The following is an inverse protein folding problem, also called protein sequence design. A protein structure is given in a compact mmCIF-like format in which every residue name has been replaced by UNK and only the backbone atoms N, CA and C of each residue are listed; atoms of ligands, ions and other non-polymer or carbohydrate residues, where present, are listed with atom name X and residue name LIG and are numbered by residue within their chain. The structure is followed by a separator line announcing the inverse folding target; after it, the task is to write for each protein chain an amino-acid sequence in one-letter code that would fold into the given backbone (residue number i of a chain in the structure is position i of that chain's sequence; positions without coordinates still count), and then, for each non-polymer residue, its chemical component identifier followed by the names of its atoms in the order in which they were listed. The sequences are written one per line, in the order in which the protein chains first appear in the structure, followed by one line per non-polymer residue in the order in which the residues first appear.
data_IF_338297556042
#
_entry.id   IF_338297556042
#
_cell.length_a   1.000
_cell.length_b   1.000
_cell.length_c   1.000
_cell.angle_alpha   90.00
_cell.angle_beta   90.00
_cell.angle_gamma   90.00
#
_symmetry.space_group_name_H-M   'P 1'
#
loop_
_entity.id
_entity.type
_entity.pdbx_description
1 polymer ?
#
# COMPACT_ATOMS: atom_id res chain seq x y z
N UNK A 1 -7.70 -28.68 -3.87
CA UNK A 1 -8.80 -28.21 -4.06
C UNK A 1 -10.08 -28.50 -3.07
N UNK A 2 -10.46 -29.68 -3.06
CA UNK A 2 -11.42 -30.82 -2.22
C UNK A 2 -11.01 -30.32 -0.65
N UNK A 3 -9.53 -30.30 -0.18
CA UNK A 3 -9.07 -30.30 1.57
C UNK A 3 -9.63 -28.97 1.74
N UNK A 4 -9.72 -28.36 1.12
CA UNK A 4 -10.20 -26.63 1.41
C UNK A 4 -12.19 -26.79 1.49
N UNK A 5 -12.35 -27.22 1.14
CA UNK A 5 -14.14 -26.75 1.48
C UNK A 5 -14.50 -28.05 2.44
N UNK A 6 -13.66 -28.25 2.76
CA UNK A 6 -14.58 -29.45 4.35
C UNK A 6 -13.90 -28.91 5.26
N UNK A 7 -13.14 -27.86 5.34
CA UNK A 7 -13.01 -27.20 7.03
C UNK A 7 -14.01 -25.78 6.43
N UNK A 8 -14.69 -25.52 5.94
CA UNK A 8 -15.74 -24.54 6.09
C UNK A 8 -17.19 -25.31 6.07
N UNK A 9 -18.31 -24.68 6.86
CA UNK A 9 -19.51 -24.83 7.55
C UNK A 9 -20.57 -24.71 6.60
N UNK A 10 -20.24 -23.36 5.35
CA UNK A 10 -20.79 -23.41 4.46
C UNK A 10 -20.30 -23.09 3.18
N UNK A 11 -20.56 -24.31 2.04
CA UNK A 11 -20.15 -23.98 0.69
C UNK A 11 -20.04 -22.66 0.45
N UNK A 12 -20.97 -22.36 0.27
CA UNK A 12 -20.59 -20.46 -0.39
C UNK A 12 -20.34 -19.83 0.06
N UNK A 13 -19.65 -19.75 1.50
CA UNK A 13 -18.42 -19.21 2.15
C UNK A 13 -17.45 -19.28 1.22
N UNK A 14 -16.83 -21.04 0.99
CA UNK A 14 -15.97 -21.65 1.05
C UNK A 14 -15.44 -21.06 -1.00
N UNK A 15 -16.41 -21.09 -1.02
CA UNK A 15 -16.16 -20.94 -2.74
C UNK A 15 -16.10 -19.28 -3.01
N UNK A 16 -16.87 -17.92 -2.29
CA UNK A 16 -16.20 -16.62 -2.21
C UNK A 16 -14.64 -16.59 -1.74
N UNK A 17 -14.14 -16.89 -0.51
CA UNK A 17 -13.23 -16.84 -0.50
C UNK A 17 -12.01 -17.60 -1.14
N UNK A 18 -12.28 -18.67 -2.45
CA UNK A 18 -11.63 -19.26 -3.41
C UNK A 18 -11.39 -17.96 -4.59
N UNK A 19 -12.40 -17.28 -5.09
CA UNK A 19 -12.72 -16.40 -5.62
C UNK A 19 -12.40 -15.36 -5.44
N UNK A 20 -12.16 -14.81 -4.48
CA UNK A 20 -11.46 -13.67 -3.91
C UNK A 20 -10.05 -13.73 -4.37
N UNK A 21 -9.06 -14.65 -3.72
CA UNK A 21 -7.81 -15.35 -3.85
C UNK A 21 -7.36 -15.13 -5.53
N UNK A 22 -8.42 -15.91 -6.34
CA UNK A 22 -8.09 -16.10 -7.55
C UNK A 22 -8.50 -14.93 -8.32
N UNK A 23 -9.65 -13.86 -7.91
CA UNK A 23 -9.81 -12.35 -8.04
C UNK A 23 -8.72 -11.43 -8.87
N UNK A 24 -7.96 -11.52 -7.27
CA UNK A 24 -6.76 -11.07 -7.12
C UNK A 24 -6.11 -10.98 -8.20
N UNK A 25 -5.12 -12.02 -8.43
CA UNK A 25 -4.15 -12.97 -9.47
C UNK A 25 -4.38 -12.73 -11.28
N UNK A 26 -6.27 -12.98 -11.46
CA UNK A 26 -6.69 -12.89 -12.59
C UNK A 26 -6.51 -10.93 -13.04
N UNK A 27 -7.07 -9.76 -11.62
CA UNK A 27 -6.79 -8.56 -12.25
C UNK A 27 -5.38 -8.50 -12.53
N UNK A 28 -4.37 -8.94 -11.33
CA UNK A 28 -3.37 -8.75 -11.84
C UNK A 28 -2.63 -8.82 -13.07
N UNK A 29 -3.40 -9.58 -14.05
CA UNK A 29 -2.60 -10.75 -14.75
C UNK A 29 -3.43 -9.54 -16.32
N UNK A 30 -5.04 -9.23 -15.70
CA UNK A 30 -5.42 -8.31 -16.76
C UNK A 30 -4.52 -6.76 -16.72
N UNK A 31 -4.00 -6.09 -15.66
CA UNK A 31 -3.26 -4.91 -15.76
C UNK A 31 -1.62 -5.80 -16.66
N UNK A 32 -1.27 -6.78 -16.50
CA UNK A 32 -0.24 -6.99 -17.48
C UNK A 32 -0.25 -7.00 -18.74
N UNK A 33 -1.56 -7.94 -19.20
CA UNK A 33 -1.96 -7.53 -20.44
C UNK A 33 -2.24 -6.90 -21.21
N UNK A 34 -2.91 -5.48 -20.51
CA UNK A 34 -2.57 -4.42 -20.97
C UNK A 34 -1.56 -3.87 -20.95
N UNK A 35 -0.85 -3.56 -20.72
CA UNK A 35 0.37 -3.58 -20.08
C UNK A 35 1.21 -3.98 -21.79
N UNK A 36 1.12 -5.38 -22.23
CA UNK A 36 1.83 -5.95 -23.08
C UNK A 36 1.78 -5.40 -24.41
N UNK A 37 0.26 -5.15 -24.45
CA UNK A 37 -0.33 -4.33 -25.64
C UNK A 37 0.09 -3.19 -25.66
N UNK A 38 0.26 -1.92 -24.39
CA UNK A 38 0.68 -0.84 -24.80
C UNK A 38 2.05 -0.81 -25.42
N UNK A 39 3.10 -1.98 -25.12
CA UNK A 39 4.39 -1.68 -24.97
C UNK A 39 4.95 -2.29 -26.50
N UNK A 40 4.17 -3.46 -26.73
CA UNK A 40 4.26 -3.91 -28.41
C UNK A 40 3.71 -2.32 -28.96
N UNK A 41 2.78 -1.84 -29.21
CA UNK A 41 2.61 -0.50 -29.81
C UNK A 41 3.72 0.70 -29.62
N UNK A 42 4.42 0.08 -28.80
CA UNK A 42 6.16 1.16 -29.00
C UNK A 42 7.39 0.21 -29.19
N UNK A 43 7.27 -0.96 -30.13
CA UNK A 43 8.25 -1.56 -30.05
C UNK A 43 9.08 -2.47 -29.07
N UNK A 44 8.29 -2.52 -28.27
CA UNK A 44 9.02 -3.34 -26.75
C UNK A 44 8.70 -4.56 -27.07
N UNK A 45 9.48 -5.80 -27.19
CA UNK A 45 8.96 -7.35 -27.23
C UNK A 45 9.29 -7.88 -26.26
N UNK A 46 8.09 -8.59 -25.37
CA UNK A 46 8.11 -9.02 -23.67
C UNK A 46 8.00 -10.91 -24.06
N UNK A 47 8.98 -11.70 -23.10
CA UNK A 47 8.71 -12.66 -23.39
C UNK A 47 7.82 -12.79 -22.26
N UNK A 48 6.70 -13.55 -21.52
CA UNK A 48 6.23 -13.45 -20.56
C UNK A 48 5.92 -15.08 -19.69
N UNK A 49 6.40 -15.36 -19.25
CA UNK A 49 6.46 -16.50 -18.38
C UNK A 49 5.21 -16.44 -16.95
N UNK A 50 4.38 -17.41 -17.16
CA UNK A 50 3.53 -17.22 -15.45
C UNK A 50 3.66 -18.71 -15.16
N UNK A 51 3.70 -18.51 -13.97
CA UNK A 51 3.59 -19.38 -12.55
C UNK A 51 2.86 -19.50 -12.01
N UNK A 52 1.99 -19.90 -11.48
CA UNK A 52 1.20 -20.58 -10.23
C UNK A 52 1.76 -20.78 -8.75
N UNK A 53 2.01 -20.06 -7.84
CA UNK A 53 2.70 -20.57 -6.55
C UNK A 53 1.76 -21.37 -5.69
N UNK A 54 0.03 -21.36 -6.52
CA UNK A 54 -1.11 -21.37 -5.48
C UNK A 54 -0.39 -21.01 -3.61
N UNK A 55 -0.16 -20.09 -4.02
CA UNK A 55 0.22 -19.68 -1.97
C UNK A 55 0.65 -20.41 -1.05
N UNK A 56 2.00 -21.20 -2.15
CA UNK A 56 2.67 -22.22 -1.44
C UNK A 56 3.78 -22.26 -1.79
N UNK A 57 4.88 -22.20 0.17
CA UNK A 57 6.51 -22.34 -0.07
C UNK A 57 7.10 -23.66 -1.18
N UNK A 58 5.65 -24.73 -1.03
CA UNK A 58 6.81 -26.43 -1.63
C UNK A 58 6.98 -25.69 -3.18
N UNK A 59 5.39 -25.28 -3.42
CA UNK A 59 5.90 -25.03 -4.86
C UNK A 59 6.74 -24.33 -5.64
N UNK A 60 7.13 -23.15 -4.56
CA UNK A 60 7.97 -21.76 -4.99
C UNK A 60 8.99 -22.78 -4.97
N UNK A 61 9.83 -23.84 -4.35
CA UNK A 61 10.84 -24.64 -4.08
C UNK A 61 11.30 -25.04 -5.14
N UNK A 62 10.03 -25.34 -5.72
CA UNK A 62 9.81 -26.67 -7.11
C UNK A 62 9.99 -26.00 -8.11
N UNK A 63 9.39 -24.64 -8.40
CA UNK A 63 9.82 -23.46 -9.35
C UNK A 63 11.50 -23.00 -9.03
N UNK A 64 12.28 -22.70 -8.19
CA UNK A 64 13.40 -22.64 -8.02
C UNK A 64 14.06 -23.53 -8.30
N UNK A 65 13.75 -25.19 -8.21
CA UNK A 65 14.89 -26.00 -8.71
C UNK A 65 14.97 -26.52 -9.55
N UNK A 66 13.52 -26.55 -10.69
CA UNK A 66 13.71 -26.15 -12.03
C UNK A 66 14.43 -25.40 -12.82
N UNK A 67 14.82 -24.39 -11.83
CA UNK A 67 16.16 -23.12 -12.85
C UNK A 67 15.13 -22.55 -13.91
N UNK A 68 14.14 -22.83 -14.19
CA UNK A 68 13.14 -21.93 -15.52
C UNK A 68 13.69 -20.48 -14.87
N UNK A 69 13.70 -19.60 -13.57
CA UNK A 69 13.83 -18.30 -13.68
C UNK A 69 15.18 -17.86 -13.73
N UNK A 70 16.54 -18.62 -13.75
CA UNK A 70 17.70 -18.53 -14.19
C UNK A 70 18.14 -17.72 -15.72
N UNK A 71 16.71 -17.59 -16.78
CA UNK A 71 16.91 -16.98 -17.94
C UNK A 71 16.17 -15.54 -17.56
N UNK A 72 15.20 -15.36 -16.98
CA UNK A 72 14.37 -14.36 -17.00
C UNK A 72 15.98 -13.29 -16.18
N UNK A 73 15.08 -11.67 -17.02
CA UNK A 73 15.36 -10.41 -16.30
C UNK A 73 14.78 -10.25 -14.93
N UNK A 74 13.64 -10.08 -15.44
CA UNK A 74 12.63 -9.33 -14.37
C UNK A 74 11.69 -10.49 -13.68
N UNK A 75 11.25 -10.56 -12.48
CA UNK A 75 10.51 -11.45 -11.73
C UNK A 75 9.67 -10.31 -10.76
N UNK A 76 8.51 -10.84 -11.17
CA UNK A 76 7.33 -9.96 -10.29
C UNK A 76 6.78 -10.87 -9.50
N UNK A 77 6.64 -10.51 -7.94
CA UNK A 77 6.17 -11.50 -7.39
C UNK A 77 6.63 -12.55 -6.49
N UNK A 78 6.38 -13.59 -5.85
CA UNK A 78 5.61 -13.73 -5.62
C UNK A 78 4.89 -12.52 -4.41
N UNK A 79 3.74 -12.42 -4.28
CA UNK A 79 2.67 -11.32 -3.39
C UNK A 79 3.52 -11.56 -2.18
N UNK A 80 3.05 -13.25 -1.73
CA UNK A 80 3.42 -13.12 0.00
C UNK A 80 4.94 -13.17 0.23
N UNK A 81 5.28 -12.21 1.36
CA UNK A 81 6.34 -12.15 2.13
C UNK A 81 6.98 -13.06 2.24
N UNK A 82 7.12 -14.30 2.51
CA UNK A 82 7.05 -15.90 2.98
C UNK A 82 7.84 -16.09 1.85
N UNK A 83 6.73 -16.25 0.71
CA UNK A 83 7.23 -16.48 -0.95
C UNK A 83 8.45 -15.62 -1.24
N UNK A 84 8.21 -14.68 -1.68
CA UNK A 84 8.86 -13.41 -2.05
C UNK A 84 10.55 -13.55 -1.32
N UNK A 85 10.83 -14.03 -0.03
CA UNK A 85 11.95 -14.16 0.74
C UNK A 85 12.81 -15.76 -0.25
N UNK A 86 12.02 -16.39 -0.24
CA UNK A 86 12.73 -17.62 -0.79
C UNK A 86 13.20 -17.23 -2.21
N UNK A 87 12.59 -16.49 -3.30
CA UNK A 87 13.09 -16.01 -4.28
C UNK A 87 14.02 -14.99 -4.20
N UNK A 88 14.18 -14.10 -3.08
CA UNK A 88 14.77 -12.93 -3.04
C UNK A 88 16.19 -13.85 -2.29
N UNK A 89 16.00 -14.90 -1.19
CA UNK A 89 17.17 -15.24 -1.36
C UNK A 89 18.27 -16.60 -2.48
N UNK A 90 17.24 -16.38 -3.51
CA UNK A 90 18.11 -16.95 -4.06
C UNK A 90 18.61 -15.97 -5.39
N UNK A 91 17.96 -15.32 -5.74
CA UNK A 91 18.12 -14.05 -6.74
C UNK A 91 18.48 -12.48 -6.51
N UNK A 92 17.98 -12.11 -5.16
CA UNK A 92 17.92 -11.23 -4.73
C UNK A 92 19.00 -10.39 -4.65
N UNK A 93 20.41 -11.04 -4.99
CA UNK A 93 21.55 -10.18 -5.01
C UNK A 93 22.37 -10.57 -6.54
N UNK A 94 21.71 -10.63 -7.52
CA UNK A 94 22.05 -11.05 -8.11
C UNK A 94 22.09 -10.11 -9.01
N UNK A 95 23.18 -9.56 -9.98
CA UNK A 95 22.64 -8.71 -10.75
C UNK A 95 21.93 -8.66 -12.22
N UNK A 96 21.97 -9.82 -12.58
CA UNK A 96 21.37 -10.14 -14.17
C UNK A 96 19.95 -9.95 -13.40
N UNK A 97 18.93 -10.28 -12.70
CA UNK A 97 17.64 -10.51 -12.03
C UNK A 97 17.42 -8.76 -11.57
N UNK A 98 16.34 -8.40 -11.55
CA UNK A 98 15.51 -7.46 -10.86
C UNK A 98 14.42 -8.44 -10.27
N UNK A 99 14.35 -8.05 -9.16
CA UNK A 99 13.18 -8.73 -8.14
C UNK A 99 11.99 -7.93 -7.58
N UNK A 100 10.91 -7.80 -7.76
CA UNK A 100 9.84 -6.76 -7.65
C UNK A 100 8.38 -7.60 -6.86
N UNK A 101 8.37 -6.92 -5.92
CA UNK A 101 7.60 -7.77 -4.52
C UNK A 101 6.14 -6.53 -4.65
N UNK A 102 5.15 -6.32 -5.37
CA UNK A 102 4.40 -5.63 -5.88
C UNK A 102 3.86 -5.15 -4.81
N UNK A 103 3.18 -5.66 -3.61
CA UNK A 103 2.29 -5.67 -2.69
C UNK A 103 2.25 -5.88 -1.05
N UNK A 104 3.52 -6.83 -0.82
CA UNK A 104 4.07 -6.80 0.87
C UNK A 104 4.42 -5.46 1.36
N UNK A 105 4.02 -5.84 2.38
CA UNK A 105 4.03 -4.74 3.52
C UNK A 105 5.36 -5.04 4.64
N UNK A 106 6.27 -6.04 4.37
CA UNK A 106 7.19 -6.51 4.77
C UNK A 106 8.53 -6.56 4.48
N UNK A 107 9.87 -5.68 4.50
CA UNK A 107 10.63 -5.55 4.11
C UNK A 107 12.06 -6.12 4.38
N UNK A 108 11.46 -7.45 5.35
CA UNK A 108 13.01 -8.63 5.40
C UNK A 108 13.29 -9.15 4.37
N UNK A 109 12.66 -9.59 3.75
CA UNK A 109 13.20 -10.07 2.06
C UNK A 109 14.32 -9.02 1.67
N UNK A 110 14.35 -7.74 1.65
CA UNK A 110 15.14 -7.14 0.80
C UNK A 110 16.61 -6.77 1.70
N UNK A 111 16.67 -7.23 2.89
CA UNK A 111 18.17 -7.59 3.48
C UNK A 111 18.97 -8.56 2.99
N UNK A 112 20.24 -7.65 2.83
CA UNK A 112 21.15 -8.10 1.69
C UNK A 112 20.90 -8.60 0.57
N UNK A 113 19.74 -8.14 -0.06
CA UNK A 113 19.41 -8.21 -1.91
C UNK A 113 19.13 -7.19 -2.18
N UNK A 114 20.51 -7.11 -3.15
CA UNK A 114 20.24 -5.28 -3.40
C UNK A 114 19.89 -5.36 -4.78
N UNK A 115 19.57 -6.29 -5.51
CA UNK A 115 18.73 -6.16 -6.59
C UNK A 115 17.05 -6.32 -6.70
N UNK A 116 16.58 -7.16 -5.35
CA UNK A 116 15.35 -6.57 -4.94
C UNK A 116 14.67 -5.36 -5.14
N UNK A 117 13.41 -5.19 -5.05
CA UNK A 117 12.68 -3.91 -4.80
C UNK A 117 11.29 -4.33 -4.25
N UNK A 118 11.01 -3.48 -3.46
CA UNK A 118 9.54 -3.43 -2.51
C UNK A 118 8.36 -2.00 -3.40
N UNK A 119 7.24 -2.59 -3.46
CA UNK A 119 6.76 -0.93 -4.29
C UNK A 119 6.02 -0.60 -3.11
N UNK A 120 5.81 -1.31 -2.56
CA UNK A 120 4.51 -1.10 -0.92
C UNK A 120 5.61 0.22 0.08
N UNK A 121 5.08 1.09 -0.16
CA UNK A 121 5.91 2.00 0.57
C UNK A 121 5.97 1.51 2.39
N UNK A 122 6.70 1.33 2.61
CA UNK A 122 7.36 1.21 4.35
C UNK A 122 6.54 2.43 5.36
N UNK A 123 5.94 1.70 6.33
CA UNK A 123 5.06 2.54 7.34
C UNK A 123 6.20 3.95 7.66
N UNK A 124 7.71 3.42 7.91
CA UNK A 124 8.84 4.87 8.57
C UNK A 124 8.59 5.65 6.87
N UNK A 125 8.56 5.27 5.67
CA UNK A 125 8.39 6.38 4.85
C UNK A 125 6.98 6.89 4.68
N UNK A 126 6.17 6.02 5.03
CA UNK A 126 4.44 6.62 4.94
C UNK A 126 4.70 8.00 6.18
N UNK A 127 5.46 7.51 7.59
CA UNK A 127 5.50 8.75 8.73
C UNK A 127 6.07 9.86 7.97
N UNK A 128 7.11 9.89 7.36
CA UNK A 128 8.23 10.78 6.87
C UNK A 128 6.92 11.78 5.61
N UNK A 129 6.05 11.16 4.96
CA UNK A 129 5.41 11.84 3.97
C UNK A 129 4.27 12.58 4.64
N UNK A 130 3.67 11.91 5.67
CA UNK A 130 2.64 12.79 6.88
C UNK A 130 3.08 13.97 7.71
N UNK A 131 4.69 13.46 8.14
CA UNK A 131 5.08 14.77 9.24
C UNK A 131 5.82 16.09 7.99
N UNK A 132 6.26 15.49 6.65
CA UNK A 132 6.83 16.40 5.87
C UNK A 132 5.61 17.16 5.34
N UNK A 133 4.52 16.50 4.95
CA UNK A 133 3.03 17.30 4.81
C UNK A 133 2.63 18.51 6.03
N UNK A 134 2.99 18.30 7.07
CA UNK A 134 2.57 18.92 8.32
C UNK A 134 2.83 19.72 8.52
N UNK A 135 4.17 19.83 8.61
CA UNK A 135 5.60 20.81 8.84
C UNK A 135 5.28 22.00 7.82
N UNK A 136 4.94 21.31 6.35
CA UNK A 136 4.93 22.49 5.62
C UNK A 136 3.67 23.28 5.24
N UNK A 137 2.35 22.38 5.74
CA UNK A 137 0.88 23.24 5.45
C UNK A 137 0.29 23.39 7.39
N UNK A 138 0.84 23.23 8.01
CA UNK A 138 0.08 23.22 9.09
C UNK A 138 1.39 23.33 10.47
N UNK A 139 1.72 25.09 10.69
CA UNK A 139 2.23 26.11 11.65
C UNK A 139 1.82 25.83 13.01
N UNK A 140 2.11 26.25 13.71
CA UNK A 140 1.95 26.28 15.04
C UNK A 140 0.38 25.94 15.78
N UNK A 141 0.27 24.39 15.37
CA UNK A 141 -0.54 23.51 15.52
C UNK A 141 -0.60 22.55 17.00
N UNK A 142 -1.95 22.26 17.78
CA UNK A 142 -1.92 21.28 18.52
C UNK A 142 -1.68 19.60 17.96
N UNK A 143 -1.08 19.40 18.01
CA UNK A 143 -0.52 17.86 17.57
C UNK A 143 -0.65 16.61 18.65
N UNK A 144 -1.83 15.43 18.38
CA UNK A 144 -1.91 14.68 19.44
C UNK A 144 -1.88 12.67 18.42
N UNK A 145 -0.65 12.40 18.88
CA UNK A 145 -0.29 11.17 18.07
C UNK A 145 -0.88 10.10 19.53
N UNK A 146 -1.75 9.62 18.74
CA UNK A 146 -2.63 8.05 19.28
C UNK A 146 -2.33 6.91 18.73
N UNK A 147 -1.75 6.14 19.97
CA UNK A 147 -1.02 4.80 19.61
C UNK A 147 -1.48 3.40 20.54
N UNK A 148 -0.91 2.56 20.41
CA UNK A 148 -1.23 1.25 21.43
C UNK A 148 0.36 1.06 21.61
N UNK A 149 0.62 -0.10 22.53
CA UNK A 149 2.15 -0.11 22.62
C UNK A 149 2.62 -0.76 21.70
N UNK A 150 1.92 -1.80 20.72
CA UNK A 150 2.75 -2.28 19.64
C UNK A 150 3.49 -1.63 18.54
N UNK A 151 2.52 -0.11 18.59
CA UNK A 151 2.90 0.98 17.73
C UNK A 151 4.10 1.95 18.05
N UNK A 152 4.11 1.88 19.55
CA UNK A 152 5.05 2.87 20.21
C UNK A 152 6.18 3.84 19.24
N UNK A 153 6.96 2.27 18.89
CA UNK A 153 8.33 2.70 18.19
C UNK A 153 8.13 3.88 17.12
N UNK A 154 7.10 3.63 16.19
CA UNK A 154 6.71 4.35 15.12
C UNK A 154 5.97 5.69 15.55
N UNK A 155 5.38 5.86 16.50
CA UNK A 155 4.59 7.01 17.29
C UNK A 155 5.84 8.01 18.02
N UNK A 156 7.03 7.25 18.22
CA UNK A 156 7.99 7.88 18.76
C UNK A 156 8.88 8.48 17.79
N UNK A 157 9.12 7.51 16.39
CA UNK A 157 9.41 8.25 15.19
C UNK A 157 9.11 9.32 14.53
N UNK A 158 7.60 8.98 14.52
CA UNK A 158 7.04 10.39 14.10
C UNK A 158 6.85 11.29 14.82
N UNK A 159 6.89 11.32 16.58
CA UNK A 159 7.16 12.50 17.12
C UNK A 159 8.64 13.31 17.28
N UNK A 160 10.16 12.28 16.65
CA UNK A 160 10.80 13.36 16.74
C UNK A 160 10.94 13.58 15.16
N UNK A 161 10.29 13.23 14.17
CA UNK A 161 10.41 14.11 12.66
C UNK A 161 9.85 15.16 12.79
N UNK A 162 8.73 15.32 13.14
CA UNK A 162 7.72 16.77 14.21
C UNK A 162 8.26 17.78 14.77
N UNK A 163 9.42 16.98 15.57
CA UNK A 163 10.08 17.74 16.90
C UNK A 163 10.98 19.20 15.85
N UNK A 164 10.37 19.50 14.84
CA UNK A 164 11.61 20.31 14.16
C UNK A 164 10.54 21.33 14.12
N UNK A 165 9.10 21.36 13.33
CA UNK A 165 8.66 22.40 13.80
C UNK A 165 8.00 23.25 14.82
N UNK A 166 7.38 24.24 14.61
CA UNK A 166 6.98 24.82 16.06
C UNK A 166 4.94 24.18 16.80
N UNK A 167 5.14 23.51 16.16
CA UNK A 167 3.93 22.57 16.62
C UNK A 167 4.10 21.84 17.61
N UNK A 168 3.03 21.98 18.66
CA UNK A 168 3.20 21.19 20.05
C UNK A 168 2.47 20.11 19.68
N UNK A 169 3.26 18.95 20.41
CA UNK A 169 2.69 17.28 20.49
C UNK A 169 3.13 16.76 21.48
N UNK A 170 1.68 16.39 21.40
CA UNK A 170 1.10 15.14 22.43
C UNK A 170 1.63 14.24 22.42
N UNK A 171 1.50 13.24 22.96
CA UNK A 171 1.56 11.32 22.93
C UNK A 171 0.58 10.97 23.56
N UNK A 172 -0.32 9.85 23.44
CA UNK A 172 -1.21 9.46 23.89
C UNK A 172 -1.39 7.85 24.09
N UNK A 173 -1.27 7.09 24.81
CA UNK A 173 -1.25 6.04 24.52
C UNK A 173 -2.80 5.45 25.21
N UNK A 174 -3.47 4.82 24.37
CA UNK A 174 -4.96 4.90 24.04
C UNK A 174 -4.98 3.12 25.04
N UNK A 175 -4.36 2.81 25.53
CA UNK A 175 -4.66 1.27 26.49
C UNK A 175 -5.49 2.26 27.75
N UNK A 176 -4.42 3.42 28.01
CA UNK A 176 -4.82 3.59 29.74
C UNK A 176 -5.62 4.71 29.33
N UNK A 177 -6.45 5.05 28.29
CA UNK A 177 -7.20 6.33 28.33
C UNK A 177 -8.75 6.16 28.33
N UNK A 178 -9.24 6.46 29.08
CA UNK A 178 -10.90 5.81 28.99
C UNK A 178 -11.47 6.98 28.17
N UNK A 179 -12.38 6.20 27.24
CA UNK A 179 -13.05 6.44 26.47
C UNK A 179 -14.14 8.05 26.82
N UNK A 180 -14.64 7.85 27.75
CA UNK A 180 -15.22 9.29 28.41
C UNK A 180 -14.37 10.69 28.71
N UNK A 181 -12.79 10.40 28.84
CA UNK A 181 -12.00 11.26 28.89
C UNK A 181 -11.35 12.13 27.57
N UNK A 182 -11.86 11.00 26.85
CA UNK A 182 -11.12 11.25 25.47
C UNK A 182 -11.71 13.09 25.09
N UNK A 183 -12.69 13.17 25.00
CA UNK A 183 -13.42 14.60 24.97
C UNK A 183 -12.53 15.75 25.51
N UNK A 184 -12.14 15.92 26.81
CA UNK A 184 -11.71 16.73 27.41
C UNK A 184 -10.12 16.76 27.03
N UNK A 185 -9.65 15.33 26.71
CA UNK A 185 -7.94 15.75 26.25
C UNK A 185 -7.70 15.62 25.08
N UNK A 186 -9.01 16.15 24.12
CA UNK A 186 -8.71 16.76 22.82
C UNK A 186 -9.39 18.29 22.11
N UNK A 187 -9.88 19.08 23.65
CA UNK A 187 -10.30 20.32 23.71
C UNK A 187 -8.92 21.49 22.47
N UNK A 188 -8.34 21.05 23.02
CA UNK A 188 -7.13 21.79 22.00
C UNK A 188 -6.65 21.35 20.78
N UNK A 189 -6.70 19.89 20.32
CA UNK A 189 -6.07 19.57 19.50
C UNK A 189 -6.63 20.37 18.35
N UNK A 190 -5.98 20.14 17.27
CA UNK A 190 -6.52 20.54 15.94
C UNK A 190 -5.93 19.10 15.03
N UNK A 191 -4.81 18.57 15.01
CA UNK A 191 -4.37 17.15 13.96
C UNK A 191 -4.46 16.02 15.78
N UNK A 192 -4.98 14.95 14.53
CA UNK A 192 -4.87 14.08 15.40
C UNK A 192 -4.05 12.74 14.33
N UNK A 193 -2.76 12.26 15.02
CA UNK A 193 -2.75 11.09 13.83
C UNK A 193 -2.40 9.82 14.99
N UNK A 194 -2.95 8.87 13.55
CA UNK A 194 -3.25 7.15 14.26
C UNK A 194 -2.12 6.49 13.37
N UNK A 195 -0.78 6.40 13.80
CA UNK A 195 0.31 5.54 13.28
C UNK A 195 0.42 4.36 13.95
N UNK A 196 -0.87 3.94 13.26
CA UNK A 196 -1.45 2.07 13.56
C UNK A 196 -1.84 1.52 12.30
N UNK A 197 -1.43 0.29 12.09
CA UNK A 197 -2.32 -0.70 11.12
C UNK A 197 -3.21 -1.81 11.53
N UNK A 198 -3.79 -1.38 13.39
CA UNK A 198 -4.28 -2.29 14.07
C UNK A 198 -6.14 -1.69 13.48
N UNK A 199 -6.21 -2.41 12.64
CA UNK A 199 -8.12 -2.24 12.17
C UNK A 199 -8.90 -1.99 13.14
N UNK A 200 -8.72 -2.45 14.50
CA UNK A 200 -9.47 -2.24 15.84
C UNK A 200 -9.76 -1.13 16.20
N UNK A 201 -8.27 -1.18 16.76
CA UNK A 201 -7.89 0.45 17.33
C UNK A 201 -8.01 1.67 15.88
N UNK A 202 -7.75 1.69 14.73
CA UNK A 202 -8.14 2.70 14.21
C UNK A 202 -9.86 2.95 13.77
N UNK A 203 -10.47 2.08 14.03
CA UNK A 203 -11.37 2.12 13.80
C UNK A 203 -12.41 2.15 14.73
N UNK A 204 -11.92 1.78 16.39
CA UNK A 204 -12.29 2.44 17.20
C UNK A 204 -12.15 3.83 17.57
N UNK A 205 -11.12 4.88 17.16
CA UNK A 205 -10.65 5.92 17.29
C UNK A 205 -11.74 6.88 16.01
N UNK A 206 -11.82 6.38 14.80
CA UNK A 206 -12.06 7.74 14.23
C UNK A 206 -13.74 7.20 14.63
N UNK A 207 -14.54 6.04 14.85
CA UNK A 207 -15.72 6.17 15.53
C UNK A 207 -16.09 6.99 15.99
N UNK A 208 -14.82 6.89 17.63
CA UNK A 208 -15.02 8.08 18.70
C UNK A 208 -14.91 9.58 18.06
N UNK A 209 -14.02 9.76 17.55
CA UNK A 209 -13.31 11.02 17.05
C UNK A 209 -14.95 11.87 15.84
N UNK A 210 -15.40 10.77 15.37
CA UNK A 210 -16.28 11.53 14.52
C UNK A 210 -17.96 11.95 15.31
N UNK A 211 -17.86 11.39 16.70
CA UNK A 211 -18.95 11.74 17.51
C UNK A 211 -18.76 12.82 18.83
N UNK A 212 -17.35 13.43 18.07
CA UNK A 212 -17.02 14.76 19.44
C UNK A 212 -17.19 16.10 18.22
N UNK A 213 -18.04 17.00 19.04
CA UNK A 213 -18.29 17.70 17.92
C UNK A 213 -16.76 18.88 17.93
N UNK A 214 -15.99 18.96 16.97
CA UNK A 214 -15.03 19.29 16.78
C UNK A 214 -14.21 18.85 15.26
N UNK A 215 -13.64 20.02 14.83
CA UNK A 215 -12.90 20.27 13.57
C UNK A 215 -11.52 19.64 13.77
N UNK A 216 -11.62 18.20 13.67
CA UNK A 216 -10.06 17.19 13.77
C UNK A 216 -9.79 16.81 12.06
N UNK A 217 -8.45 17.48 11.97
CA UNK A 217 -7.43 16.81 11.10
C UNK A 217 -6.85 15.62 11.24
N UNK A 218 -7.40 14.55 10.49
CA UNK A 218 -6.67 13.05 10.85
C UNK A 218 -5.55 12.69 9.85
N UNK A 219 -4.51 12.23 10.97
CA UNK A 219 -3.53 11.60 9.77
C UNK A 219 -3.69 10.40 10.30
N UNK A 220 -3.61 9.09 9.00
CA UNK A 220 -3.14 7.50 9.19
C UNK A 220 -2.38 7.14 8.39
N UNK A 221 -2.23 5.64 8.48
CA UNK A 221 -1.72 5.27 7.46
C UNK A 221 -2.90 4.51 6.40
N UNK A 222 -1.94 3.61 5.06
CA UNK A 222 -2.58 3.74 4.03
C UNK A 222 -3.44 2.51 4.28
N UNK A 223 -3.33 1.86 5.46
CA UNK A 223 -4.65 0.78 5.65
C UNK A 223 -5.30 1.25 5.60
N UNK A 224 -5.88 2.44 6.22
CA UNK A 224 -7.18 2.99 6.80
C UNK A 224 -8.19 2.89 5.10
N UNK A 225 -7.68 2.96 3.82
CA UNK A 225 -8.20 2.81 2.25
C UNK A 225 -8.96 0.68 2.42
N UNK A 226 -8.69 0.04 3.14
CA UNK A 226 -8.88 -1.06 3.38
C UNK A 226 -9.98 -1.46 4.27
N UNK A 227 -10.52 -0.80 4.81
CA UNK A 227 -11.43 -0.80 6.21
C UNK A 227 -12.73 -0.36 5.78
N UNK A 228 -13.26 -1.82 4.56
CA UNK A 228 -14.71 -1.64 4.12
C UNK A 228 -15.67 -1.11 5.05
N UNK A 229 -15.57 -0.94 5.96
CA UNK A 229 -16.52 -1.05 7.65
C UNK A 229 -16.77 0.80 7.74
N UNK A 230 -15.64 1.48 7.74
CA UNK A 230 -15.49 2.58 7.95
C UNK A 230 -16.76 3.19 7.07
N UNK A 231 -17.51 4.32 7.76
CA UNK A 231 -18.49 4.92 7.07
C UNK A 231 -17.43 6.22 6.32
N UNK A 232 -18.02 6.80 5.27
CA UNK A 232 -17.35 7.79 4.29
C UNK A 232 -17.14 8.79 4.82
N UNK A 233 -18.80 8.92 5.19
CA UNK A 233 -19.40 10.96 6.14
C UNK A 233 -18.59 11.37 7.30
N UNK A 234 -18.13 9.95 7.88
CA UNK A 234 -16.94 10.22 8.80
C UNK A 234 -15.78 10.17 8.38
N UNK A 235 -15.23 9.50 7.71
CA UNK A 235 -13.99 10.22 7.16
C UNK A 235 -13.73 10.99 6.63
N UNK A 236 -14.73 11.52 5.20
CA UNK A 236 -15.00 13.46 5.23
C UNK A 236 -14.74 14.22 5.74
N UNK A 237 -15.70 14.04 7.09
CA UNK A 237 -15.87 14.92 8.16
C UNK A 237 -14.60 14.92 9.41
N UNK A 238 -14.13 14.17 9.28
CA UNK A 238 -12.88 14.27 9.86
C UNK A 238 -11.58 14.35 8.72
N UNK A 239 -11.96 15.13 7.82
CA UNK A 239 -10.64 15.34 6.97
C UNK A 239 -9.53 14.05 7.08
N UNK A 240 -10.06 12.95 6.83
CA UNK A 240 -9.14 12.17 7.25
C UNK A 240 -8.00 11.85 6.00
N UNK A 241 -7.08 12.08 6.56
CA UNK A 241 -5.21 11.56 5.39
C UNK A 241 -5.00 10.89 5.06
N UNK A 242 -4.32 9.85 4.46
CA UNK A 242 -3.30 8.89 4.64
C UNK A 242 -2.54 8.78 3.02
N UNK A 243 -1.47 8.49 3.45
CA UNK A 243 -0.21 8.02 2.26
C UNK A 243 -1.17 7.04 1.21
N UNK A 244 -1.45 6.87 0.09
CA UNK A 244 -1.33 5.54 -1.08
C UNK A 244 -0.27 5.36 -1.89
N UNK A 245 0.49 4.11 -1.62
CA UNK A 245 1.55 4.07 -2.56
C UNK A 245 0.39 3.72 -3.64
N UNK A 246 -0.71 3.22 -3.88
CA UNK A 246 -1.21 2.82 -5.28
C UNK A 246 -2.90 3.33 -5.49
N UNK A 247 -2.11 4.64 -5.36
CA UNK A 247 -3.52 5.74 -5.88
C UNK A 247 -3.32 5.91 -7.19
N UNK A 248 -4.74 5.41 -7.55
CA UNK A 248 -5.05 5.80 -8.88
C UNK A 248 -6.19 6.36 -9.26
N UNK A 249 -6.39 7.66 -9.76
CA UNK A 249 -7.98 8.22 -9.51
C UNK A 249 -8.59 8.05 -11.30
N UNK A 250 -9.34 7.49 -11.09
CA UNK A 250 -10.50 7.20 -12.14
C UNK A 250 -11.34 8.08 -12.27
N UNK A 251 -11.64 8.96 -11.03
CA UNK A 251 -12.86 9.99 -12.08
C UNK A 251 -12.44 11.12 -12.39
N UNK A 252 -11.05 11.53 -11.98
CA UNK A 252 -9.79 12.79 -12.82
C UNK A 252 -9.94 12.84 -14.40
N UNK A 253 -10.67 13.14 -14.93
CA UNK A 253 -10.62 14.20 -16.60
C UNK A 253 -9.42 14.84 -16.71
N UNK A 254 -8.59 15.10 -15.95
CA UNK A 254 -7.27 15.99 -15.64
C UNK A 254 -6.14 14.95 -16.02
N UNK A 255 -5.68 14.06 -15.76
CA UNK A 255 -4.62 13.14 -15.66
C UNK A 255 -4.75 12.08 -16.93
N UNK A 256 -4.06 12.72 -18.05
CA UNK A 256 -4.50 12.08 -19.55
C UNK A 256 -4.07 10.93 -19.36
N UNK A 257 -2.92 10.23 -18.72
CA UNK A 257 -2.22 8.79 -18.50
C UNK A 257 -2.96 8.01 -17.75
N UNK A 258 -3.78 8.47 -16.95
CA UNK A 258 -4.72 7.51 -16.29
C UNK A 258 -6.30 7.63 -16.67
N UNK A 259 -6.50 9.09 -17.84
CA UNK A 259 -7.40 8.01 -18.45
C UNK A 259 -7.22 7.07 -19.91
N UNK A 260 -6.06 7.64 -20.50
CA UNK A 260 -5.87 6.77 -21.27
C UNK A 260 -5.84 5.48 -20.66
N UNK A 261 -5.32 5.00 -19.64
CA UNK A 261 -4.91 3.48 -19.28
C UNK A 261 -6.62 3.06 -18.85
N UNK A 262 -7.49 3.88 -18.30
CA UNK A 262 -8.92 3.50 -17.93
C UNK A 262 -9.56 2.98 -19.08
N UNK A 263 -9.46 3.72 -20.26
CA UNK A 263 -10.06 3.89 -21.32
C UNK A 263 -10.01 2.68 -22.25
N UNK A 264 -8.48 2.45 -21.99
CA UNK A 264 -7.99 0.83 -22.83
C UNK A 264 -8.43 -0.10 -21.86
N UNK A 265 -8.39 0.16 -20.67
CA UNK A 265 -8.63 -0.99 -19.91
C UNK A 265 -10.31 -1.68 -20.00
N UNK A 266 -11.19 -0.68 -20.33
CA UNK A 266 -12.48 -0.66 -20.21
C UNK A 266 -12.77 -1.09 -21.77
N UNK A 267 -12.25 -0.57 -22.75
CA UNK A 267 -12.77 -1.59 -24.51
C UNK A 267 -12.14 -2.72 -24.46
N UNK A 268 -10.73 -3.21 -23.81
CA UNK A 268 -10.34 -4.59 -23.51
C UNK A 268 -11.09 -5.47 -22.89
N UNK A 269 -11.49 -5.10 -21.38
CA UNK A 269 -12.00 -5.98 -20.23
C UNK A 269 -13.48 -6.03 -20.54
N UNK A 270 -14.36 -5.29 -20.91
CA UNK A 270 -15.73 -4.53 -20.58
C UNK A 270 -15.85 -4.06 -18.79
N UNK A 271 -15.03 -3.41 -18.25
CA UNK A 271 -14.99 -3.43 -16.83
C UNK A 271 -13.64 -2.27 -16.45
N UNK A 272 -13.99 -1.40 -15.35
CA UNK A 272 -13.31 -0.45 -14.35
C UNK A 272 -11.83 -1.47 -14.10
N UNK A 273 -10.71 -0.85 -13.88
CA UNK A 273 -9.49 -1.45 -14.02
C UNK A 273 -9.77 -1.28 -12.26
N UNK A 274 -9.23 -2.96 -11.28
CA UNK A 274 -9.22 -2.62 -10.05
C UNK A 274 -7.67 -2.24 -9.78
N UNK A 275 -7.27 -1.92 -8.44
CA UNK A 275 -6.10 -1.35 -7.95
C UNK A 275 -4.95 -2.35 -8.16
N UNK A 276 -5.62 -3.93 -8.34
CA UNK A 276 -4.26 -4.68 -8.91
C UNK A 276 -3.70 -4.78 -10.25
N UNK A 277 -5.08 -4.49 -11.63
CA UNK A 277 -4.51 -4.67 -12.94
C UNK A 277 -3.78 -3.08 -12.69
N UNK A 278 -4.10 -1.68 -11.81
CA UNK A 278 -3.53 -0.72 -12.14
C UNK A 278 -1.73 -0.64 -11.93
N UNK A 279 -2.27 -1.45 -10.24
CA UNK A 279 -0.20 -1.40 -9.98
C UNK A 279 0.19 -2.47 -11.31
N UNK A 280 0.07 -3.38 -11.56
CA UNK A 280 0.80 -4.68 -12.47
C UNK A 280 0.96 -3.77 -13.74
N UNK A 281 -0.05 -3.34 -14.32
CA UNK A 281 -0.04 -2.17 -15.33
C UNK A 281 0.86 -1.04 -15.41
N UNK A 282 1.51 -0.41 -14.09
CA UNK A 282 2.40 0.33 -13.85
C UNK A 282 4.00 -0.43 -13.14
N UNK A 283 3.76 -1.49 -13.13
CA UNK A 283 5.18 -1.83 -12.88
C UNK A 283 5.55 -2.31 -14.23
N UNK A 284 4.73 -2.69 -15.46
CA UNK A 284 5.44 -3.51 -16.69
C UNK A 284 5.81 -2.10 -17.20
N UNK A 285 4.93 -0.64 -17.22
CA UNK A 285 5.30 0.40 -18.08
C UNK A 285 6.88 1.17 -17.06
N UNK A 286 7.03 0.82 -15.98
CA UNK A 286 8.11 1.34 -15.24
C UNK A 286 9.48 0.69 -15.28
N UNK A 287 9.53 -0.53 -15.33
CA UNK A 287 10.30 -1.37 -15.59
C UNK A 287 10.66 -1.78 -17.08
N UNK A 288 10.00 -1.54 -17.80
CA UNK A 288 9.97 -2.29 -19.39
C UNK A 288 10.17 -0.97 -20.13
N UNK A 289 10.14 0.24 -19.71
CA UNK A 289 9.99 1.02 -20.34
C UNK A 289 10.83 2.28 -19.87
N UNK A 290 11.28 3.77 -20.37
CA UNK A 290 11.83 4.87 -19.74
C UNK A 290 10.96 5.52 -18.54
N UNK A 291 9.89 5.39 -18.71
CA UNK A 291 9.09 5.72 -17.39
C UNK A 291 9.22 5.43 -16.03
N UNK A 292 9.31 7.06 -15.71
CA UNK A 292 9.67 6.87 -13.83
C UNK A 292 8.06 6.85 -13.28
N UNK A 293 7.39 5.85 -12.68
CA UNK A 293 6.48 6.13 -11.91
C UNK A 293 6.58 6.24 -10.48
N UNK A 294 7.63 5.03 -10.13
CA UNK A 294 8.17 4.77 -8.59
C UNK A 294 9.44 5.51 -8.33
N UNK A 295 9.91 6.35 -7.19
CA UNK A 295 10.98 6.69 -6.66
C UNK A 295 11.53 5.49 -5.58
N UNK A 296 12.64 5.38 -5.58
CA UNK A 296 13.35 4.63 -5.08
C UNK A 296 14.24 4.74 -4.41
N UNK A 297 14.54 4.78 -2.75
CA UNK A 297 15.16 4.64 -1.80
C UNK A 297 16.10 3.31 -1.56
N UNK A 298 17.33 3.19 -0.63
CA UNK A 298 18.00 2.06 -0.57
C UNK A 298 17.28 1.79 0.98
N UNK A 299 17.13 0.65 1.05
CA UNK A 299 16.43 -0.28 2.34
C UNK A 299 17.65 0.40 3.31
N UNK A 300 18.91 -0.44 2.86
CA UNK A 300 20.10 -0.24 3.48
C UNK A 300 21.27 -0.34 2.77
N UNK A 301 22.24 -0.03 3.18
CA UNK A 301 23.80 -0.15 2.65
C UNK A 301 23.70 -1.55 1.31
N UNK A 302 23.43 -2.77 2.43
CA UNK A 302 23.31 -3.96 0.95
C UNK A 302 22.66 -4.37 1.29
N UNK A 303 20.87 -3.32 1.20
CA UNK A 303 19.86 -4.32 0.92
C UNK A 303 19.39 -3.58 -0.63
N UNK A 304 17.89 -4.64 -0.77
CA UNK A 304 17.38 -3.69 -1.87
C UNK A 304 16.63 -2.43 -1.88
N UNK A 305 15.61 -1.64 -2.74
CA UNK A 305 15.15 -0.44 -2.70
C UNK A 305 13.68 -0.42 -2.24
N UNK A 306 13.40 0.34 -1.93
CA UNK A 306 11.51 0.59 -1.50
C UNK A 306 11.47 2.13 -2.51
N UNK A 307 10.25 1.62 -2.71
CA UNK A 307 9.28 2.84 -3.10
C UNK A 307 9.24 3.71 -2.49
N UNK A 308 9.63 5.05 -2.21
CA UNK A 308 8.87 6.04 -1.14
C UNK A 308 7.84 7.01 -1.52
N UNK A 309 7.87 6.40 -3.09
CA UNK A 309 6.29 7.39 -3.37
C UNK A 309 5.54 7.07 -2.91
N UNK A 310 4.46 7.97 -2.28
CA UNK A 310 3.15 7.71 -1.98
C UNK A 310 2.33 8.82 -1.90
N UNK A 311 1.33 9.51 -2.99
CA UNK A 311 0.69 10.94 -2.53
C UNK A 311 0.14 10.53 -1.47
N UNK A 312 0.01 11.69 -0.51
CA UNK A 312 -1.08 11.40 0.67
C UNK A 312 -2.53 12.01 -0.32
N UNK A 313 -3.55 11.27 0.37
CA UNK A 313 -5.14 11.37 -0.52
C UNK A 313 -6.02 11.88 0.89
N UNK A 314 -7.26 11.84 0.50
CA UNK A 314 -8.19 11.73 0.98
C UNK A 314 -9.65 11.72 0.88
N UNK A 315 -10.61 11.43 1.51
CA UNK A 315 -11.80 11.20 0.72
C UNK A 315 -12.22 12.66 0.27
N UNK A 316 -12.85 12.83 -0.34
CA UNK A 316 -13.70 14.28 -0.65
C UNK A 316 -15.09 13.71 -2.02
N UNK A 317 -16.28 14.28 -1.91
CA UNK A 317 -16.97 13.82 -2.45
C UNK A 317 -17.50 12.68 -2.59
N UNK A 318 -17.16 11.63 -1.52
CA UNK A 318 -17.46 10.32 -1.68
C UNK A 318 -16.02 9.87 -2.97
N UNK A 319 -14.93 10.20 -2.93
CA UNK A 319 -14.01 9.64 -4.05
C UNK A 319 -12.90 10.36 -3.56
N UNK A 320 -11.90 9.44 -3.52
CA UNK A 320 -10.57 9.30 -2.97
C UNK A 320 -9.80 10.19 -4.00
N UNK A 321 -9.00 11.26 -3.34
CA UNK A 321 -8.69 12.36 -4.33
C UNK A 321 -7.61 12.73 -3.87
N UNK A 322 -6.62 12.93 -4.57
CA UNK A 322 -5.22 13.09 -4.16
C UNK A 322 -4.87 15.01 -3.64
N UNK A 323 -4.24 14.90 -2.37
CA UNK A 323 -4.29 16.38 -1.41
C UNK A 323 -3.12 17.15 -2.67
N UNK A 324 -3.67 17.77 -2.90
CA UNK A 324 -2.54 18.71 -3.71
C UNK A 324 -1.63 19.45 -3.08
N UNK A 325 -0.02 19.59 -2.94
CA UNK A 325 0.73 20.05 -2.48
C UNK A 325 0.46 21.86 -2.45
#
# INVERSE_FOLDING_TARGET
NDTLVSSFENKEDANNIILGKSKMALEFMQGIQLALDSLEKTGVSINLVVYDTRNDSSKVVEILQSRLLDSVDIIIGPIYSKNMKLISDRYGNDKKHTLISPLSKSSEFLKNNSSTIQLNTPYKNQVKIITEFIEEKYNDQNITICYEEPEKGLALYMQKNLSKSQNKISMMNMIYTHIDSIRTQFLDTQIIILPSNNRAFVSKMLGTLGGIDSSFIVFGLSNIKNYDHLDLENLMHLDVHFPDPYYFNSNNSNNSKDKVLLNNFEEKFMAIPSRFSVVAYNIMMNFCTKNQIYEFEKFRLNGGKVNINAPLVKYQDYSLEKVLE
#
